data_IF_857152218474
#
_entry.id   IF_857152218474
#
_cell.length_a   1.000
_cell.length_b   1.000
_cell.length_c   1.000
_cell.angle_alpha   90.00
_cell.angle_beta   90.00
_cell.angle_gamma   90.00
#
_symmetry.space_group_name_H-M   'P 1'
#
loop_
_entity.id
_entity.type
_entity.pdbx_description
1 polymer ?
#
# COMPACT_ATOMS: atom_id res chain seq x y z
N UNK A 1 -9.45 -0.70 -9.86
CA UNK A 1 -9.61 0.08 -10.65
C UNK A 1 -9.61 -0.68 -11.99
N UNK A 2 -9.64 -0.28 -12.88
CA UNK A 2 -10.05 -1.99 -14.35
C UNK A 2 -8.95 -1.25 -15.09
N UNK A 3 -7.44 -1.80 -15.82
CA UNK A 3 -6.71 -1.42 -16.52
C UNK A 3 -6.01 -2.73 -17.11
N UNK A 4 -6.25 -2.76 -18.11
CA UNK A 4 -5.17 -3.62 -18.71
C UNK A 4 -4.00 -3.53 -19.12
N UNK A 5 -3.17 -2.48 -18.07
CA UNK A 5 -1.93 -2.48 -17.71
C UNK A 5 -1.33 -3.06 -16.44
N UNK A 6 -0.30 -4.15 -16.56
CA UNK A 6 -0.47 -5.45 -16.22
C UNK A 6 0.85 -4.36 -14.31
N UNK A 7 0.86 -3.51 -14.87
CA UNK A 7 1.77 -2.22 -13.55
C UNK A 7 1.03 -1.78 -12.86
N UNK A 8 -0.11 -1.41 -13.40
CA UNK A 8 -1.66 -0.30 -12.31
C UNK A 8 -1.68 -1.07 -11.45
N UNK A 9 -1.58 -0.16 -10.81
CA UNK A 9 -2.43 -0.43 -9.16
C UNK A 9 -3.58 -0.50 -9.20
N UNK A 10 -4.14 -1.83 -8.44
CA UNK A 10 -5.40 -2.50 -8.73
C UNK A 10 -6.02 -1.74 -7.50
N UNK A 11 -5.29 -1.00 -6.75
CA UNK A 11 -6.91 -0.29 -5.68
C UNK A 11 -5.77 1.39 -5.56
N UNK A 12 -6.95 2.71 -5.54
CA UNK A 12 -6.40 3.97 -5.14
C UNK A 12 -6.09 4.59 -3.83
N UNK A 13 -4.87 5.20 -3.71
CA UNK A 13 -5.37 5.28 -1.59
C UNK A 13 -5.42 7.22 -2.37
N UNK A 14 -6.86 7.60 -1.61
CA UNK A 14 -7.30 8.84 -1.45
C UNK A 14 -6.96 9.30 -0.18
N UNK A 15 -6.43 10.27 -0.28
CA UNK A 15 -6.63 11.67 0.96
C UNK A 15 -7.87 12.79 0.85
N UNK A 16 -8.20 13.30 1.87
CA UNK A 16 -8.96 14.17 1.69
C UNK A 16 -8.07 15.40 2.40
N UNK A 17 -8.45 16.41 1.14
CA UNK A 17 -7.86 17.54 1.10
C UNK A 17 -8.44 18.67 1.92
N UNK A 18 -7.97 19.76 2.74
CA UNK A 18 -8.23 20.72 3.44
C UNK A 18 -10.04 21.27 3.61
N UNK A 19 -10.37 21.11 2.02
CA UNK A 19 -12.00 21.38 1.39
C UNK A 19 -12.65 19.86 1.54
N UNK A 20 -12.03 18.91 2.45
CA UNK A 20 -13.24 17.79 2.12
C UNK A 20 -12.96 16.94 1.08
N UNK A 21 -12.21 17.48 0.41
CA UNK A 21 -12.27 16.78 -1.12
C UNK A 21 -11.56 15.43 -1.40
N UNK A 22 -11.92 14.24 -2.06
CA UNK A 22 -10.85 13.05 -1.94
C UNK A 22 -10.02 13.41 -2.85
N UNK A 23 -8.55 13.39 -2.70
CA UNK A 23 -8.01 13.75 -3.64
C UNK A 23 -6.67 12.35 -3.94
N UNK A 24 -6.56 11.55 -5.28
CA UNK A 24 -5.68 10.68 -5.16
C UNK A 24 -3.72 11.20 -4.74
N UNK A 25 -3.61 10.25 -3.84
CA UNK A 25 -1.98 10.50 -3.07
C UNK A 25 -1.21 8.95 -3.08
N UNK A 26 -1.78 8.03 -3.97
CA UNK A 26 -1.24 7.20 -3.79
C UNK A 26 -1.85 5.98 -4.59
N UNK A 27 -1.27 4.31 -4.75
CA UNK A 27 -1.81 3.44 -4.76
C UNK A 27 -1.77 2.47 -4.30
N UNK A 28 -2.40 0.91 -4.16
CA UNK A 28 -2.27 -0.50 -4.14
C UNK A 28 -1.46 -1.50 -5.09
N UNK A 29 -0.72 -2.03 -5.05
CA UNK A 29 -0.26 -2.98 -6.21
C UNK A 29 -0.52 -4.46 -5.38
N UNK A 30 -0.99 -5.23 -6.14
CA UNK A 30 -0.75 -6.55 -5.27
C UNK A 30 0.21 -7.44 -6.86
N UNK A 31 1.35 -8.11 -5.71
CA UNK A 31 2.32 -8.58 -6.32
C UNK A 31 2.81 -9.96 -5.86
N UNK A 32 3.09 -10.55 -6.33
CA UNK A 32 3.77 -12.27 -6.19
C UNK A 32 5.29 -12.08 -5.36
N UNK A 33 4.91 -12.96 -4.08
CA UNK A 33 6.88 -13.11 -3.47
C UNK A 33 7.10 -14.17 -4.65
N UNK A 34 8.26 -14.04 -5.17
CA UNK A 34 8.96 -14.70 -6.13
C UNK A 34 9.71 -16.24 -5.38
N UNK A 35 10.26 -16.02 -4.09
CA UNK A 35 10.91 -17.40 -3.45
C UNK A 35 9.09 -17.83 -3.37
N UNK A 36 8.25 -17.52 -2.68
CA UNK A 36 6.63 -18.88 -2.29
C UNK A 36 5.90 -18.65 -2.90
N UNK A 37 5.57 -17.38 -4.14
CA UNK A 37 5.19 -17.91 -4.89
C UNK A 37 3.51 -16.96 -4.55
N UNK A 38 3.46 -16.30 -2.92
CA UNK A 38 2.38 -15.97 -2.33
C UNK A 38 1.91 -14.50 -2.69
N UNK A 39 0.50 -13.97 -3.26
CA UNK A 39 0.24 -12.52 -3.66
C UNK A 39 0.56 -12.00 -2.12
N UNK A 40 0.82 -10.75 -2.28
CA UNK A 40 1.14 -9.64 -0.95
C UNK A 40 0.75 -8.57 -1.63
N UNK A 41 0.19 -7.50 -0.92
CA UNK A 41 0.48 -5.90 -1.24
C UNK A 41 1.31 -5.00 -1.31
N UNK A 42 1.48 -3.95 -2.07
CA UNK A 42 2.16 -2.81 -1.78
C UNK A 42 1.70 -1.71 -1.69
N UNK A 43 1.90 -0.98 -0.86
CA UNK A 43 1.41 0.96 -0.93
C UNK A 43 2.24 1.60 -1.18
N UNK A 44 2.48 2.69 -1.67
CA UNK A 44 2.68 4.11 -2.15
C UNK A 44 2.37 5.14 -2.07
N UNK A 45 2.27 5.90 -0.66
CA UNK A 45 2.02 7.44 -0.26
C UNK A 45 2.82 8.09 -1.08
N UNK A 46 2.50 9.05 -2.49
CA UNK A 46 3.56 9.90 -2.71
C UNK A 46 3.89 10.38 -2.61
N UNK A 47 3.34 11.42 -1.83
CA UNK A 47 3.17 13.02 -1.27
C UNK A 47 4.52 12.71 0.04
N UNK A 48 4.21 11.71 0.73
CA UNK A 48 4.86 12.00 2.02
C UNK A 48 6.18 10.43 1.57
N UNK A 49 6.89 10.48 0.21
CA UNK A 49 7.71 9.48 -0.08
C UNK A 49 7.80 8.15 0.64
N UNK A 50 5.93 7.23 1.19
CA UNK A 50 6.12 6.25 1.92
C UNK A 50 5.54 5.24 1.00
N UNK A 51 6.30 4.05 1.73
CA UNK A 51 6.39 3.29 0.87
C UNK A 51 6.14 1.68 2.07
N UNK A 52 4.92 0.78 1.46
CA UNK A 52 5.07 -0.57 2.63
C UNK A 52 4.46 -1.34 2.24
N UNK A 53 4.58 -2.96 2.67
CA UNK A 53 4.08 -4.10 2.40
C UNK A 53 2.90 -4.15 3.40
N UNK A 54 1.54 -4.60 2.89
CA UNK A 54 0.06 -4.80 3.66
C UNK A 54 0.32 -6.31 4.05
N UNK A 55 0.83 -6.98 4.79
CA UNK A 55 0.53 -8.22 5.32
C UNK A 55 0.26 -7.95 6.59
N UNK A 56 0.11 -9.88 7.31
CA UNK A 56 0.35 -10.02 8.49
C UNK A 56 1.15 -9.89 9.64
N UNK A 57 1.47 -9.05 10.49
CA UNK A 57 2.28 -8.69 11.29
C UNK A 57 2.91 -9.73 12.37
N UNK A 58 4.37 -9.63 12.58
CA UNK A 58 3.80 -11.07 13.61
C UNK A 58 4.15 -11.11 15.20
N UNK A 59 3.10 -10.57 15.04
CA UNK A 59 2.25 -10.16 16.66
C UNK A 59 0.88 -10.20 16.09
N UNK A 60 0.15 -9.52 15.18
CA UNK A 60 -1.04 -9.70 14.71
C UNK A 60 -2.01 -10.37 14.94
N UNK A 61 -3.01 -10.78 15.59
CA UNK A 61 -4.16 -11.56 16.42
C UNK A 61 -5.77 -11.79 15.30
N UNK A 62 -5.92 -11.01 14.34
CA UNK A 62 -6.90 -10.89 13.68
C UNK A 62 -6.30 -10.85 11.78
N UNK A 63 -5.84 -12.56 11.24
CA UNK A 63 -5.81 -12.48 10.33
C UNK A 63 -6.87 -12.07 8.81
N UNK A 64 -8.01 -11.57 9.35
CA UNK A 64 -8.46 -11.09 8.01
C UNK A 64 -7.79 -9.43 8.15
N UNK A 65 -7.46 -8.69 8.74
CA UNK A 65 -6.68 -7.41 9.00
C UNK A 65 -5.31 -7.27 8.19
N UNK A 66 -5.07 -6.34 7.63
CA UNK A 66 -3.95 -6.71 7.24
C UNK A 66 -3.17 -4.73 7.67
N UNK A 67 -1.92 -5.26 7.77
CA UNK A 67 -0.72 -4.28 8.68
C UNK A 67 0.07 -3.41 7.52
N UNK A 68 0.01 -2.29 8.12
CA UNK A 68 0.82 -1.45 7.14
C UNK A 68 2.18 -1.98 7.42
N UNK A 69 3.24 -2.13 7.25
CA UNK A 69 4.62 -2.62 7.06
C UNK A 69 5.38 -1.76 6.53
N UNK A 70 6.25 -0.86 6.99
CA UNK A 70 6.86 0.37 6.22
C UNK A 70 8.15 -0.06 5.86
N UNK A 71 8.83 0.15 4.77
CA UNK A 71 10.16 -0.69 4.35
C UNK A 71 11.01 -0.36 5.19
N UNK A 72 11.18 0.77 5.23
CA UNK A 72 12.40 1.79 6.05
C UNK A 72 12.16 2.77 7.30
N UNK A 73 12.95 2.75 8.22
CA UNK A 73 12.25 4.24 9.15
C UNK A 73 12.19 5.07 8.77
N UNK A 74 11.31 6.51 8.66
CA UNK A 74 11.49 7.78 8.23
C UNK A 74 12.38 8.24 9.22
N UNK A 75 13.43 8.32 8.39
CA UNK A 75 14.06 9.91 8.89
C UNK A 75 12.83 11.20 9.26
N UNK A 76 12.78 11.66 10.57
CA UNK A 76 12.05 12.39 10.85
C UNK A 76 12.68 13.47 10.57
N UNK A 77 12.34 14.21 8.99
CA UNK A 77 13.37 15.52 9.46
C UNK A 77 12.55 16.92 9.59
#
# INVERSE_FOLDING_TARGET
ITSDNPLAPTHRVLGRSPRGQLVECGGIWKKQNKDTGADYFTLTVRDHAFNANLGIAASQDDASLQAIIPWGPKETA
#
